data_IF_800797600620
#
_entry.id   IF_800797600620
#
_cell.length_a   1.000
_cell.length_b   1.000
_cell.length_c   1.000
_cell.angle_alpha   90.00
_cell.angle_beta   90.00
_cell.angle_gamma   90.00
#
_symmetry.space_group_name_H-M   'P 1'
#
loop_
_entity.id
_entity.type
_entity.pdbx_description
1 polymer ?
#
# COMPACT_ATOMS: atom_id res chain seq x y z
N UNK A 1 5.41 2.45 9.50
CA UNK A 1 6.91 1.99 9.60
C UNK A 1 5.81 0.78 10.82
N UNK A 2 6.00 -0.68 10.09
CA UNK A 2 5.55 -1.71 10.71
C UNK A 2 6.13 -2.71 9.93
N UNK A 3 6.99 -2.92 10.35
CA UNK A 3 8.24 -4.00 10.01
C UNK A 3 7.47 -5.30 10.43
N UNK A 4 8.03 -6.57 9.33
CA UNK A 4 7.80 -7.65 10.26
C UNK A 4 9.02 -7.68 10.93
N UNK A 5 8.63 -8.49 12.04
CA UNK A 5 9.97 -8.82 12.93
C UNK A 5 9.99 -10.13 13.33
N UNK A 6 10.71 -11.05 12.64
CA UNK A 6 10.71 -12.32 13.12
C UNK A 6 11.53 -12.82 14.06
N UNK A 7 11.10 -13.28 14.97
CA UNK A 7 11.95 -13.73 15.97
C UNK A 7 12.10 -15.39 16.05
N UNK A 8 13.48 -15.58 16.41
CA UNK A 8 13.54 -17.05 15.88
C UNK A 8 14.60 -17.17 17.22
N UNK A 9 14.53 -18.34 17.96
CA UNK A 9 14.79 -19.11 18.99
C UNK A 9 16.07 -19.96 18.50
N UNK A 10 17.44 -19.98 18.53
CA UNK A 10 18.93 -20.47 18.93
C UNK A 10 19.36 -20.88 20.46
N UNK A 11 19.36 -22.45 20.03
CA UNK A 11 19.95 -23.09 21.37
C UNK A 11 21.28 -23.90 20.97
N UNK A 12 22.25 -23.32 21.83
CA UNK A 12 23.48 -24.30 21.83
C UNK A 12 23.67 -25.07 23.21
N UNK A 13 24.59 -25.92 22.60
CA UNK A 13 24.39 -27.33 23.70
C UNK A 13 26.11 -27.43 23.90
N UNK A 14 26.83 -27.00 25.04
CA UNK A 14 28.49 -27.27 25.26
C UNK A 14 28.59 -28.31 25.96
N UNK A 15 29.23 -28.72 25.34
CA UNK A 15 30.05 -30.73 25.78
C UNK A 15 31.34 -30.10 27.03
N UNK A 16 30.73 -28.99 28.09
CA UNK A 16 31.90 -29.35 29.17
C UNK A 16 31.30 -30.28 30.29
N UNK A 17 31.50 -30.17 31.50
CA UNK A 17 31.24 -31.19 32.67
C UNK A 17 31.47 -30.00 33.48
N UNK A 18 30.17 -29.85 34.49
CA UNK A 18 29.03 -30.20 33.82
C UNK A 18 28.62 -29.39 32.25
N UNK A 19 27.69 -29.94 31.57
CA UNK A 19 27.22 -29.73 30.48
C UNK A 19 26.06 -28.35 30.50
N UNK A 20 26.39 -27.83 30.07
CA UNK A 20 25.62 -26.43 29.54
C UNK A 20 25.21 -25.97 28.48
N UNK A 21 23.89 -25.01 28.54
CA UNK A 21 23.25 -24.50 27.12
C UNK A 21 22.87 -23.22 27.62
N UNK A 22 23.07 -22.68 26.44
CA UNK A 22 22.57 -21.30 25.74
C UNK A 22 21.68 -21.01 24.77
N UNK A 23 20.93 -20.03 25.30
CA UNK A 23 20.01 -19.88 24.08
C UNK A 23 19.83 -18.18 24.13
N UNK A 24 19.55 -18.04 22.77
CA UNK A 24 19.99 -16.88 21.98
C UNK A 24 18.60 -16.81 21.32
N UNK A 25 18.11 -15.10 20.83
CA UNK A 25 17.00 -14.56 19.99
C UNK A 25 17.63 -13.95 19.30
N UNK A 26 17.19 -14.23 18.31
CA UNK A 26 17.68 -13.32 16.63
C UNK A 26 16.38 -12.44 16.56
N UNK A 27 16.44 -11.43 16.21
CA UNK A 27 15.55 -10.56 15.88
C UNK A 27 16.08 -10.45 14.21
N UNK A 28 15.53 -10.56 13.45
CA UNK A 28 15.48 -10.05 11.86
C UNK A 28 14.32 -9.34 11.87
N UNK A 29 14.63 -8.07 11.16
CA UNK A 29 14.19 -7.12 10.69
C UNK A 29 13.78 -6.73 9.21
N UNK A 30 12.92 -6.89 8.92
CA UNK A 30 12.39 -7.10 7.04
C UNK A 30 12.25 -5.21 6.71
N UNK A 31 12.78 -4.85 5.84
CA UNK A 31 12.82 -3.66 5.22
C UNK A 31 11.39 -3.82 4.50
N UNK A 32 10.82 -2.92 4.12
CA UNK A 32 9.89 -2.71 2.60
C UNK A 32 10.32 -2.43 1.61
N UNK A 33 9.81 -2.95 0.55
CA UNK A 33 10.34 -2.70 -0.72
C UNK A 33 9.27 -2.32 -1.41
N UNK A 34 8.82 -1.35 -1.92
CA UNK A 34 8.49 -0.84 -3.45
C UNK A 34 7.92 -1.75 -4.40
N UNK A 35 7.08 -3.07 -3.97
CA UNK A 35 7.12 -4.08 -4.76
C UNK A 35 5.45 -4.07 -4.98
N UNK A 36 4.99 -3.56 -4.87
CA UNK A 36 3.21 -3.65 -5.34
C UNK A 36 2.82 -2.57 -6.33
N UNK A 37 1.94 -2.29 -6.74
CA UNK A 37 1.51 -1.41 -7.61
C UNK A 37 0.44 -0.90 -7.24
N UNK A 38 -0.05 0.81 -7.46
CA UNK A 38 -1.53 1.02 -6.74
C UNK A 38 -2.97 0.67 -7.99
N UNK A 39 -3.28 0.13 -6.70
CA UNK A 39 -4.82 -0.73 -7.34
C UNK A 39 -6.00 0.72 -7.41
N UNK A 40 -6.77 0.70 -8.60
CA UNK A 40 -7.84 1.64 -8.72
C UNK A 40 -9.06 0.80 -7.94
N UNK A 41 -9.83 2.30 -7.18
CA UNK A 41 -11.27 2.00 -6.97
C UNK A 41 -12.00 2.89 -6.94
N UNK A 42 -13.87 2.96 -7.49
CA UNK A 42 -14.21 1.39 -8.60
C UNK A 42 -13.59 1.54 -9.84
N UNK A 43 -13.06 0.65 -10.36
CA UNK A 43 -12.51 0.00 -11.69
C UNK A 43 -13.32 0.54 -12.92
N UNK A 44 -14.79 1.02 -12.29
CA UNK A 44 -15.64 0.92 -13.40
C UNK A 44 -16.72 1.76 -12.78
N UNK A 45 -17.12 2.78 -13.49
CA UNK A 45 -18.09 4.00 -13.08
C UNK A 45 -19.43 3.62 -14.33
N UNK A 46 -20.48 4.15 -13.63
CA UNK A 46 -21.71 4.28 -15.10
C UNK A 46 -22.20 5.44 -13.98
N UNK A 47 -22.13 6.45 -15.22
CA UNK A 47 -22.52 8.07 -15.05
C UNK A 47 -24.02 7.62 -16.31
N UNK A 48 -24.92 8.30 -15.74
CA UNK A 48 -26.36 9.06 -16.21
C UNK A 48 -25.85 10.12 -16.98
N UNK A 49 -26.80 10.54 -18.11
CA UNK A 49 -26.71 12.01 -19.02
C UNK A 49 -27.16 13.02 -18.36
N UNK A 50 -28.27 12.84 -17.70
CA UNK A 50 -29.25 13.21 -16.74
C UNK A 50 -29.20 14.08 -15.12
N UNK A 51 -27.37 13.75 -14.96
CA UNK A 51 -26.76 13.68 -13.66
C UNK A 51 -26.89 14.84 -13.69
N UNK A 52 -27.54 15.59 -12.43
CA UNK A 52 -27.26 17.23 -12.04
C UNK A 52 -26.13 17.14 -11.23
N UNK A 53 -25.49 16.26 -10.58
CA UNK A 53 -24.08 16.50 -9.52
C UNK A 53 -23.21 16.22 -10.47
N UNK A 54 -22.12 17.35 -10.45
CA UNK A 54 -20.76 16.82 -11.52
C UNK A 54 -19.87 15.90 -10.41
N UNK A 55 -20.25 15.95 -9.36
CA UNK A 55 -19.18 14.53 -8.46
C UNK A 55 -20.41 13.19 -9.17
N UNK A 56 -20.15 12.98 -10.41
CA UNK A 56 -19.84 11.81 -10.94
C UNK A 56 -19.58 11.01 -10.41
N UNK A 57 -18.37 10.79 -10.22
CA UNK A 57 -17.53 9.33 -9.64
C UNK A 57 -16.47 10.20 -8.55
N UNK A 58 -16.05 9.12 -7.69
CA UNK A 58 -15.28 9.50 -6.28
C UNK A 58 -14.53 8.08 -6.31
N UNK A 59 -13.21 8.07 -7.23
CA UNK A 59 -11.96 7.35 -7.34
C UNK A 59 -10.96 7.13 -5.65
N UNK A 60 -10.70 6.21 -5.35
CA UNK A 60 -9.67 6.17 -4.53
C UNK A 60 -8.85 5.15 -5.17
N UNK A 61 -7.34 5.07 -4.41
CA UNK A 61 -6.54 4.31 -4.96
C UNK A 61 -6.34 3.39 -3.43
N UNK A 62 -5.62 2.44 -3.66
CA UNK A 62 -5.13 1.41 -2.37
C UNK A 62 -3.85 0.81 -2.82
N UNK A 63 -2.15 0.63 -2.20
CA UNK A 63 -1.40 -0.01 -2.45
C UNK A 63 -1.21 -0.76 -1.22
N UNK A 64 -0.29 -1.83 -1.40
CA UNK A 64 -0.19 -2.99 -0.21
C UNK A 64 0.86 -2.83 0.50
N UNK A 65 1.99 -2.10 -0.37
CA UNK A 65 2.73 -1.36 1.04
C UNK A 65 2.53 -0.81 1.47
N UNK A 66 4.02 -0.73 2.62
CA UNK A 66 3.45 0.24 3.58
C UNK A 66 4.17 1.73 3.41
N UNK A 67 3.67 2.72 4.02
CA UNK A 67 4.82 4.36 4.24
C UNK A 67 6.00 3.88 4.77
N UNK A 68 6.82 4.48 3.37
CA UNK A 68 6.41 5.25 1.97
C UNK A 68 6.09 5.15 1.32
N UNK A 69 6.05 3.70 0.73
CA UNK A 69 5.79 3.09 -0.83
C UNK A 69 4.74 2.51 -0.97
N UNK A 70 3.50 3.28 -0.27
CA UNK A 70 2.14 3.41 -0.78
C UNK A 70 1.68 4.97 -0.95
N UNK A 71 0.65 5.48 0.11
CA UNK A 71 0.55 6.89 -0.05
C UNK A 71 1.36 7.61 0.45
N UNK A 72 1.54 9.31 -0.53
CA UNK A 72 -0.17 9.68 -1.13
C UNK A 72 0.02 9.38 -2.96
N UNK A 73 -1.17 9.35 -3.03
CA UNK A 73 -0.76 8.64 -4.59
C UNK A 73 -1.37 10.16 -6.03
N UNK A 74 -1.11 9.76 -6.71
CA UNK A 74 -1.28 10.46 -7.96
C UNK A 74 -2.27 10.21 -9.31
N UNK A 75 -3.46 11.01 -9.24
CA UNK A 75 -4.40 10.70 -10.32
C UNK A 75 -3.55 11.30 -11.43
N UNK A 76 -4.33 10.86 -12.75
CA UNK A 76 -4.12 11.64 -14.20
C UNK A 76 -4.75 11.06 -15.09
N UNK A 77 -5.65 11.82 -16.39
CA UNK A 77 -6.30 11.31 -16.84
C UNK A 77 -5.34 11.13 -17.85
N UNK A 78 -5.34 9.93 -18.76
CA UNK A 78 -4.77 10.08 -20.03
C UNK A 78 -5.32 10.70 -21.20
N UNK A 79 -4.85 10.62 -22.65
CA UNK A 79 -5.35 11.34 -23.51
C UNK A 79 -6.71 11.34 -23.65
N UNK A 80 -7.61 12.03 -23.98
CA UNK A 80 -8.78 11.97 -23.92
C UNK A 80 -9.18 12.34 -25.23
N UNK A 81 -9.55 11.05 -25.84
CA UNK A 81 -10.05 11.50 -27.57
C UNK A 81 -11.98 11.72 -27.67
N UNK A 82 -11.84 12.94 -28.27
CA UNK A 82 -13.29 13.28 -28.77
C UNK A 82 -13.03 15.15 -28.54
N UNK A 83 -14.18 15.63 -29.62
CA UNK A 83 -13.78 17.33 -29.58
C UNK A 83 -13.64 18.19 -28.17
N UNK A 84 -14.14 17.58 -27.21
CA UNK A 84 -14.43 18.03 -26.40
C UNK A 84 -13.54 16.98 -25.07
N UNK A 85 -12.64 18.49 -23.77
CA UNK A 85 -12.27 17.56 -22.78
C UNK A 85 -12.88 17.42 -21.70
N UNK A 86 -14.21 16.51 -21.63
CA UNK A 86 -15.39 16.31 -20.86
C UNK A 86 -14.83 15.90 -19.42
N UNK A 87 -13.83 15.02 -19.04
CA UNK A 87 -13.37 14.64 -18.04
C UNK A 87 -12.28 15.57 -17.09
N UNK A 88 -12.56 15.76 -15.61
CA UNK A 88 -11.61 16.25 -15.11
C UNK A 88 -11.90 15.75 -13.63
N UNK A 89 -10.56 15.77 -13.43
CA UNK A 89 -9.75 15.01 -11.72
C UNK A 89 -9.93 15.76 -10.69
N UNK A 90 -10.55 15.87 -9.51
CA UNK A 90 -10.74 16.84 -8.52
C UNK A 90 -10.09 16.06 -6.94
N UNK A 91 -9.24 16.48 -6.43
CA UNK A 91 -8.99 15.79 -5.43
C UNK A 91 -10.31 16.17 -4.32
N UNK A 92 -10.97 15.33 -3.75
CA UNK A 92 -12.13 15.57 -2.66
C UNK A 92 -11.30 15.59 -1.20
N UNK A 93 -11.58 16.02 -0.07
CA UNK A 93 -11.23 16.23 1.19
C UNK A 93 -9.96 15.51 1.57
N UNK A 94 -9.07 16.33 1.84
CA UNK A 94 -7.83 15.80 2.48
C UNK A 94 -7.88 15.47 4.07
N UNK A 95 -8.59 14.79 4.41
CA UNK A 95 -8.55 14.23 5.92
C UNK A 95 -8.05 12.55 5.64
N UNK A 96 -6.86 12.67 5.76
CA UNK A 96 -6.27 11.48 6.36
C UNK A 96 -6.63 11.21 8.14
#
# INVERSE_FOLDING_TARGET
MKLAILESLFSGFYTRNPPATGTGTLHITLEDVNDNVPSLYPTLAKVCEDAKDLRVVVLGASDKDLHPNTDPFKFELNKQSGPEKLWRITKLNTLH
#
